data_IF_335158575164
#
_entry.id   IF_335158575164
#
_cell.length_a   1.000
_cell.length_b   1.000
_cell.length_c   1.000
_cell.angle_alpha   90.00
_cell.angle_beta   90.00
_cell.angle_gamma   90.00
#
_symmetry.space_group_name_H-M   'P 1'
#
loop_
_entity.id
_entity.type
_entity.pdbx_description
1 polymer ?
#
# COMPACT_ATOMS: atom_id res chain seq x y z
N UNK A 1 5.02 -19.58 -14.40
CA UNK A 1 3.83 -19.62 -13.81
C UNK A 1 2.80 -19.71 -14.91
N UNK A 2 1.84 -20.36 -14.77
CA UNK A 2 0.56 -20.77 -15.79
C UNK A 2 -0.06 -19.19 -15.60
N UNK A 3 -0.08 -19.15 -16.77
CA UNK A 3 -1.66 -17.64 -17.60
C UNK A 3 -2.83 -17.53 -16.91
N UNK A 4 -3.46 -18.82 -16.01
CA UNK A 4 -4.24 -18.73 -15.16
C UNK A 4 -4.20 -18.20 -14.03
N UNK A 5 -2.95 -18.09 -13.45
CA UNK A 5 -2.61 -16.99 -12.33
C UNK A 5 -2.20 -15.77 -12.21
N UNK A 6 -1.60 -15.23 -13.35
CA UNK A 6 -1.19 -14.36 -13.59
C UNK A 6 -2.42 -13.38 -13.87
N UNK A 7 -3.53 -13.58 -14.34
CA UNK A 7 -4.58 -12.79 -14.20
C UNK A 7 -5.26 -12.45 -12.82
N UNK A 8 -5.76 -13.66 -12.20
CA UNK A 8 -6.42 -13.14 -10.85
C UNK A 8 -5.61 -12.63 -10.03
N UNK A 9 -4.27 -12.75 -9.51
CA UNK A 9 -3.51 -12.02 -8.87
C UNK A 9 -3.22 -10.66 -9.45
N UNK A 10 -3.06 -10.40 -10.89
CA UNK A 10 -3.20 -9.19 -11.13
C UNK A 10 -4.46 -8.00 -10.87
N UNK A 11 -5.32 -9.12 -10.73
CA UNK A 11 -6.85 -8.18 -10.55
C UNK A 11 -6.84 -8.11 -9.17
N UNK A 12 -6.66 -8.63 -8.90
CA UNK A 12 -6.81 -8.87 -6.71
C UNK A 12 -5.33 -7.63 -6.28
N UNK A 13 -4.23 -7.41 -7.16
CA UNK A 13 -3.22 -6.65 -6.58
C UNK A 13 -4.17 -4.86 -7.18
N UNK A 14 -4.30 -5.49 -8.57
CA UNK A 14 -5.28 -3.61 -8.68
C UNK A 14 -6.07 -3.23 -8.06
N UNK A 15 -7.21 -4.33 -7.43
CA UNK A 15 -8.58 -4.02 -6.56
C UNK A 15 -8.33 -3.89 -5.25
N UNK A 16 -6.84 -4.44 -4.28
CA UNK A 16 -5.99 -4.17 -3.40
C UNK A 16 -5.16 -2.53 -3.26
N UNK A 17 -4.66 -2.21 -4.24
CA UNK A 17 -4.16 -1.48 -4.58
C UNK A 17 -5.11 0.24 -4.59
N UNK A 18 -6.73 0.04 -5.50
CA UNK A 18 -7.85 1.18 -5.29
C UNK A 18 -8.53 1.10 -3.95
N UNK A 19 -8.49 -0.15 -3.24
CA UNK A 19 -9.43 -0.05 -1.75
C UNK A 19 -8.28 0.81 -0.86
N UNK A 20 -6.78 0.71 -1.12
CA UNK A 20 -5.69 1.14 -0.40
C UNK A 20 -6.05 2.52 -0.84
N UNK A 21 -5.76 3.11 -1.79
CA UNK A 21 -5.52 4.22 -2.33
C UNK A 21 -6.86 5.30 -1.77
N UNK A 22 -8.12 5.06 -2.32
CA UNK A 22 -9.32 5.25 -1.58
C UNK A 22 -9.71 5.50 -0.21
N UNK A 23 -8.93 4.49 0.51
CA UNK A 23 -9.07 4.37 1.96
C UNK A 23 -8.03 5.72 2.61
N UNK A 24 -7.36 5.51 1.97
CA UNK A 24 -5.47 6.32 2.64
C UNK A 24 -6.34 7.72 2.28
N UNK A 25 -6.86 8.09 0.84
CA UNK A 25 -7.42 9.50 0.56
C UNK A 25 -8.35 10.36 1.25
N UNK A 26 -9.19 9.31 1.96
CA UNK A 26 -10.45 9.41 2.25
C UNK A 26 -9.80 9.93 3.83
N UNK A 27 -9.27 9.27 4.69
CA UNK A 27 -8.53 9.34 5.95
C UNK A 27 -8.03 10.93 5.93
N UNK A 28 -6.93 10.90 4.89
CA UNK A 28 -6.05 12.18 4.81
C UNK A 28 -6.60 13.12 4.20
N UNK A 29 -7.77 13.31 3.57
CA UNK A 29 -8.87 14.95 3.51
C UNK A 29 -9.81 14.98 4.74
N UNK A 30 -10.09 13.40 5.26
CA UNK A 30 -10.93 13.65 6.46
C UNK A 30 -10.00 14.87 7.81
N UNK A 31 -8.63 14.32 7.78
CA UNK A 31 -7.38 15.02 9.01
C UNK A 31 -7.21 16.73 8.52
N UNK A 32 -7.19 16.90 6.79
CA UNK A 32 -7.33 18.00 6.78
C UNK A 32 -7.69 19.36 7.37
N UNK A 33 -7.24 20.17 7.98
CA UNK A 33 -8.21 21.05 8.85
C UNK A 33 -8.47 21.96 7.52
N UNK A 34 -10.04 22.66 7.84
CA UNK A 34 -10.64 23.14 6.53
C UNK A 34 -10.12 24.61 6.70
N UNK A 35 -9.58 25.18 7.86
CA UNK A 35 -9.37 26.71 8.62
C UNK A 35 -7.60 27.25 7.57
N UNK A 36 -7.07 25.87 7.62
CA UNK A 36 -5.70 26.49 7.50
C UNK A 36 -5.45 25.63 5.97
N UNK A 37 -5.59 24.47 5.98
CA UNK A 37 -5.52 23.54 4.53
C UNK A 37 -4.17 22.55 4.90
N UNK A 38 -4.04 22.80 6.20
CA UNK A 38 -2.95 21.44 6.62
C UNK A 38 -2.97 20.83 7.27
N UNK A 39 -2.16 19.85 7.71
CA UNK A 39 -2.58 18.73 8.64
C UNK A 39 -2.61 19.06 10.06
N UNK A 40 -3.33 18.59 10.69
CA UNK A 40 -3.10 19.35 12.56
C UNK A 40 -1.88 18.87 13.32
N UNK A 41 -1.33 19.94 14.19
CA UNK A 41 -0.36 18.91 14.76
C UNK A 41 -0.17 17.99 15.29
N UNK A 42 -1.45 16.77 16.14
CA UNK A 42 -1.62 15.81 16.48
C UNK A 42 -1.45 14.94 15.99
N UNK A 43 -1.81 14.77 14.39
CA UNK A 43 -1.75 14.24 12.90
C UNK A 43 -0.53 14.05 12.78
N UNK A 44 0.73 14.68 13.19
CA UNK A 44 1.79 14.42 12.72
C UNK A 44 2.81 13.49 12.56
N UNK A 45 2.76 12.83 14.02
CA UNK A 45 3.82 11.49 14.09
C UNK A 45 2.60 10.60 13.45
N UNK A 46 1.44 10.55 13.11
CA UNK A 46 1.06 9.42 12.11
C UNK A 46 1.08 9.50 10.68
N UNK A 47 1.16 11.00 10.39
CA UNK A 47 1.22 10.72 8.74
C UNK A 47 2.44 10.02 8.14
N UNK A 48 3.68 9.94 8.42
CA UNK A 48 4.64 8.97 8.36
C UNK A 48 4.20 7.66 7.99
N UNK A 49 3.59 7.04 9.07
CA UNK A 49 3.27 5.73 9.34
C UNK A 49 2.12 4.99 9.00
N UNK A 50 0.75 5.89 8.95
CA UNK A 50 -0.18 5.38 8.69
C UNK A 50 -0.04 5.15 7.27
N UNK A 51 0.48 5.67 6.35
CA UNK A 51 0.58 4.87 5.16
C UNK A 51 0.82 3.54 4.90
N UNK A 52 1.76 3.09 5.36
CA UNK A 52 2.18 2.02 5.76
C UNK A 52 1.37 1.03 7.00
N UNK A 53 0.57 1.26 7.92
CA UNK A 53 -0.18 0.37 8.75
C UNK A 53 -1.58 0.42 8.14
N UNK A 54 -2.36 0.91 6.93
CA UNK A 54 -3.45 1.16 6.16
C UNK A 54 -2.53 -0.05 4.61
N UNK A 55 -1.90 0.50 4.43
CA UNK A 55 -1.34 -0.64 3.16
C UNK A 55 -0.86 -2.22 4.18
N UNK A 56 0.18 -2.51 4.93
CA UNK A 56 -0.20 -3.57 5.60
C UNK A 56 -1.55 -4.88 5.86
N UNK A 57 -2.31 -3.71 6.12
CA UNK A 57 -3.64 -4.52 6.99
C UNK A 57 -4.16 -4.53 5.39
N UNK A 58 -4.77 -3.46 4.61
CA UNK A 58 -5.34 -3.99 3.21
C UNK A 58 -4.70 -5.64 2.53
N UNK A 59 -3.25 -5.28 2.47
CA UNK A 59 -2.82 -5.96 1.71
C UNK A 59 -2.95 -7.40 2.58
N UNK A 60 -2.72 -7.70 3.88
CA UNK A 60 -2.92 -8.84 4.59
C UNK A 60 -4.33 -9.13 4.36
N UNK A 61 -5.15 -8.66 4.70
CA UNK A 61 -7.14 -9.14 4.17
C UNK A 61 -6.89 -9.58 2.64
N UNK A 62 -6.52 -8.28 2.11
CA UNK A 62 -7.48 -8.60 0.31
C UNK A 62 -6.13 -9.82 -0.23
N UNK A 63 -4.84 -9.73 -0.25
CA UNK A 63 -4.51 -11.10 -0.43
C UNK A 63 -4.49 -12.19 -0.21
N UNK A 64 -4.85 -12.57 0.84
CA UNK A 64 -4.87 -13.88 1.82
C UNK A 64 -6.28 -14.37 0.81
N UNK A 65 -6.77 -13.85 0.62
CA UNK A 65 -8.06 -14.49 0.20
C UNK A 65 -7.76 -15.26 -1.49
N UNK A 66 -7.36 -14.96 -2.61
CA UNK A 66 -6.41 -15.43 -4.26
C UNK A 66 -5.26 -16.50 -3.75
N UNK A 67 -4.32 -16.35 -2.39
CA UNK A 67 -3.12 -17.10 -2.05
C UNK A 67 -3.92 -18.13 -1.50
N UNK A 68 -5.01 -17.80 -1.06
CA UNK A 68 -6.09 -19.66 -0.20
C UNK A 68 -6.76 -19.80 -1.32
N UNK A 69 -7.45 -18.93 -2.56
CA UNK A 69 -8.31 -20.11 -3.60
C UNK A 69 -7.03 -20.86 -4.21
N UNK A 70 -5.75 -19.99 -4.37
CA UNK A 70 -5.13 -20.41 -5.55
C UNK A 70 -4.39 -21.63 -4.51
N UNK A 71 -4.36 -22.22 -3.60
CA UNK A 71 -3.74 -23.22 -2.68
C UNK A 71 -4.92 -24.30 -2.94
N UNK A 72 -5.76 -23.67 -2.45
CA UNK A 72 -6.66 -25.28 -2.44
C UNK A 72 -7.62 -25.74 -3.69
N UNK A 73 -6.78 -24.88 -5.18
CA UNK A 73 -6.76 -25.64 -6.21
C UNK A 73 -5.90 -26.17 -6.93
N UNK A 74 -4.59 -25.63 -6.26
CA UNK A 74 -3.12 -26.69 -6.56
C UNK A 74 -3.84 -27.86 -5.64
N UNK A 75 -4.35 -27.59 -4.73
CA UNK A 75 -4.58 -29.53 -4.21
C UNK A 75 -5.57 -30.44 -4.80
N UNK A 76 -6.94 -29.72 -5.24
CA UNK A 76 -7.87 -30.54 -6.33
C UNK A 76 -7.08 -30.79 -7.22
N UNK A 77 -6.23 -30.20 -7.71
CA UNK A 77 -5.93 -30.40 -9.22
C UNK A 77 -4.19 -31.25 -9.12
N UNK A 78 -3.60 -31.63 -7.81
CA UNK A 78 -3.05 -32.22 -7.73
C UNK A 78 -1.36 -31.90 -7.76
N UNK A 79 -1.53 -30.29 -8.38
CA UNK A 79 -0.47 -29.60 -8.42
C UNK A 79 0.25 -29.16 -7.08
N UNK A 80 1.10 -28.98 -7.26
CA UNK A 80 2.16 -27.67 -6.57
C UNK A 80 1.69 -26.01 -6.47
N UNK A 81 1.89 -25.90 -5.37
CA UNK A 81 0.93 -24.42 -5.08
C UNK A 81 2.07 -23.70 -5.55
N UNK A 82 2.27 -22.61 -5.76
CA UNK A 82 3.28 -21.84 -6.15
C UNK A 82 4.29 -21.08 -4.99
N UNK A 83 5.25 -20.81 -5.30
CA UNK A 83 6.31 -21.02 -4.06
C UNK A 83 6.40 -19.66 -3.58
N UNK A 84 6.54 -19.17 -1.98
CA UNK A 84 6.57 -17.72 -1.59
C UNK A 84 7.49 -16.61 -2.02
N UNK A 85 8.04 -17.41 -2.36
CA UNK A 85 9.33 -16.57 -3.34
C UNK A 85 9.78 -16.13 -4.47
N UNK A 86 8.50 -16.69 -5.27
CA UNK A 86 7.97 -16.03 -6.10
C UNK A 86 6.65 -15.20 -5.86
N UNK A 87 5.94 -15.88 -5.74
CA UNK A 87 4.59 -14.54 -4.77
C UNK A 87 5.13 -13.24 -4.20
N UNK A 88 5.79 -13.62 -3.60
CA UNK A 88 6.10 -12.35 -2.49
C UNK A 88 6.40 -10.96 -3.14
N UNK A 89 7.49 -11.40 -3.65
CA UNK A 89 8.02 -10.42 -4.29
C UNK A 89 7.41 -9.75 -5.83
N UNK A 90 6.54 -10.79 -6.38
CA UNK A 90 5.76 -10.35 -7.97
C UNK A 90 4.30 -9.64 -7.45
N UNK A 91 3.64 -10.12 -6.14
CA UNK A 91 2.78 -9.25 -5.93
C UNK A 91 3.33 -7.85 -4.98
N UNK A 92 4.52 -7.65 -4.70
CA UNK A 92 4.85 -6.87 -4.29
C UNK A 92 5.39 -5.28 -5.01
N UNK A 93 5.95 -5.77 -5.95
CA UNK A 93 6.34 -5.23 -7.28
C UNK A 93 4.87 -4.44 -7.80
N UNK A 94 3.91 -5.19 -7.98
CA UNK A 94 2.60 -4.65 -8.42
C UNK A 94 1.98 -4.26 -7.76
N UNK A 95 2.19 -4.06 -6.53
CA UNK A 95 1.02 -3.36 -5.41
C UNK A 95 2.22 -2.14 -5.48
N UNK A 96 3.62 -2.13 -5.74
CA UNK A 96 4.37 -0.72 -5.79
C UNK A 96 4.29 -0.11 -6.79
N UNK A 97 4.13 -0.64 -8.39
CA UNK A 97 4.06 -0.28 -9.88
C UNK A 97 2.66 0.87 -9.45
N UNK A 98 1.67 -0.45 -8.99
CA UNK A 98 0.00 0.53 -9.23
C UNK A 98 -0.10 1.48 -8.14
N UNK A 99 0.26 1.17 -6.77
CA UNK A 99 0.09 2.40 -6.16
C UNK A 99 0.94 3.92 -6.59
N UNK A 100 1.95 3.67 -7.06
CA UNK A 100 2.91 4.43 -7.51
C UNK A 100 1.94 5.35 -8.94
N UNK A 101 1.99 4.54 -9.81
CA UNK A 101 0.83 4.63 -11.38
C UNK A 101 -0.48 5.56 -10.45
N UNK A 102 -1.31 5.15 -10.04
CA UNK A 102 -2.74 5.59 -9.51
C UNK A 102 -2.32 6.75 -9.20
N UNK A 103 -1.01 6.42 -8.15
CA UNK A 103 -1.08 7.78 -6.97
C UNK A 103 -0.91 8.76 -7.89
N UNK A 104 -0.07 8.94 -8.56
CA UNK A 104 0.41 9.81 -9.77
C UNK A 104 -0.72 10.40 -11.05
N UNK A 105 -1.34 9.43 -11.32
CA UNK A 105 -2.74 9.94 -12.04
C UNK A 105 -3.06 10.60 -11.68
N UNK A 106 -3.59 9.98 -10.14
CA UNK A 106 -4.55 10.99 -8.99
C UNK A 106 -4.14 12.61 -9.12
N UNK A 107 -2.74 12.48 -8.42
CA UNK A 107 -2.28 13.91 -7.99
C UNK A 107 -2.33 14.45 -9.64
N UNK A 108 -1.80 13.95 -10.93
CA UNK A 108 -1.38 14.59 -11.83
C UNK A 108 -3.32 15.45 -12.45
N UNK A 109 -4.39 14.51 -12.08
CA UNK A 109 -5.49 14.66 -13.17
C UNK A 109 -6.46 15.48 -12.34
N UNK A 110 -6.43 15.09 -11.06
CA UNK A 110 -7.49 15.20 -10.28
C UNK A 110 -7.06 16.26 -9.18
N UNK A 111 -6.26 15.75 -8.24
CA UNK A 111 -5.85 16.70 -6.88
C UNK A 111 -4.26 16.72 -6.33
N UNK A 112 -3.50 17.34 -6.07
CA UNK A 112 -2.28 17.47 -5.61
C UNK A 112 -2.56 18.11 -4.19
N UNK A 113 -3.92 18.41 -3.70
CA UNK A 113 -3.57 18.99 -2.12
C UNK A 113 -3.20 18.57 -1.56
N UNK A 114 -3.24 16.99 -1.05
CA UNK A 114 -2.55 15.94 0.21
C UNK A 114 -0.82 16.41 -0.15
N UNK A 115 0.01 15.71 -1.17
CA UNK A 115 1.34 15.60 -1.03
C UNK A 115 1.99 16.94 -0.67
N UNK A 116 1.30 18.55 -1.24
CA UNK A 116 1.53 19.81 -0.99
C UNK A 116 1.19 20.06 0.43
N UNK A 117 0.06 19.34 0.74
CA UNK A 117 -0.23 20.10 2.91
C UNK A 117 0.29 19.09 3.05
N UNK A 118 1.11 17.57 3.21
CA UNK A 118 1.57 17.04 3.92
C UNK A 118 3.42 17.52 3.72
N UNK A 119 3.96 18.42 2.41
CA UNK A 119 5.22 18.64 2.25
C UNK A 119 5.30 20.20 3.14
N UNK A 120 4.27 21.01 3.39
CA UNK A 120 4.41 21.99 3.84
C UNK A 120 4.35 21.43 5.30
N UNK A 121 3.52 21.05 5.75
CA UNK A 121 3.62 20.18 7.15
C UNK A 121 5.02 19.78 7.74
N UNK A 122 5.76 19.54 6.72
CA UNK A 122 6.86 18.53 6.71
C UNK A 122 8.25 19.50 7.01
N UNK A 123 7.98 20.89 6.51
CA UNK A 123 8.72 22.26 6.47
C UNK A 123 8.24 22.97 7.40
N UNK A 124 7.13 22.89 8.44
CA UNK A 124 6.63 23.62 9.24
C UNK A 124 8.03 23.06 10.51
N UNK A 125 7.18 21.63 10.67
CA UNK A 125 7.83 20.89 11.76
C UNK A 125 10.07 20.93 11.26
N UNK A 126 10.18 20.84 10.81
CA UNK A 126 11.80 21.48 10.18
C UNK A 126 12.17 22.37 10.83
N UNK A 127 11.17 23.63 10.71
CA UNK A 127 11.48 25.27 10.96
C UNK A 127 11.38 25.09 12.72
N UNK A 128 10.04 24.28 12.95
CA UNK A 128 10.34 24.37 14.62
C UNK A 128 11.13 23.91 15.28
N UNK A 129 11.75 22.22 14.80
CA UNK A 129 13.12 21.95 15.26
C UNK A 129 14.41 22.47 14.95
N UNK A 130 14.28 23.84 14.64
CA UNK A 130 15.38 24.86 14.59
C UNK A 130 16.31 24.29 13.22
N UNK A 131 16.05 23.49 12.38
CA UNK A 131 15.94 23.39 10.80
C UNK A 131 15.75 24.01 9.86
N UNK A 132 15.99 25.24 9.02
CA UNK A 132 15.33 25.86 8.15
C UNK A 132 15.70 25.13 6.90
N UNK A 133 14.37 24.23 6.22
CA UNK A 133 14.61 23.86 5.12
C UNK A 133 14.96 24.45 3.92
N UNK A 134 15.41 24.11 3.55
CA UNK A 134 15.75 24.97 1.45
C UNK A 134 14.57 25.02 0.82
N UNK A 135 13.67 26.22 0.59
CA UNK A 135 12.48 26.01 0.14
C UNK A 135 12.43 25.13 -1.62
N UNK A 136 13.43 24.80 -1.95
CA UNK A 136 13.77 24.01 -3.14
C UNK A 136 13.74 22.77 -2.99
N UNK A 137 14.06 22.20 -1.68
CA UNK A 137 13.77 21.18 -1.29
C UNK A 137 12.26 20.69 -1.05
N UNK A 138 11.35 21.32 -0.11
CA UNK A 138 9.67 21.49 0.07
C UNK A 138 9.35 21.75 -1.40
N UNK A 139 9.21 22.44 -2.34
CA UNK A 139 8.78 22.55 -3.38
C UNK A 139 9.45 21.38 -4.08
N UNK A 140 10.37 20.73 -4.50
CA UNK A 140 10.55 19.34 -4.83
C UNK A 140 10.23 18.72 -4.38
N UNK A 141 10.18 17.99 -3.33
CA UNK A 141 9.02 16.78 -2.09
C UNK A 141 7.64 16.64 -2.60
N UNK A 142 7.10 18.13 -2.47
CA UNK A 142 5.65 18.82 -2.92
C UNK A 142 5.15 17.99 -4.01
N UNK A 143 5.99 17.99 -5.38
CA UNK A 143 5.72 17.32 -6.63
C UNK A 143 6.04 16.30 -6.57
N UNK A 144 6.18 15.25 -5.77
CA UNK A 144 5.98 13.72 -5.48
C UNK A 144 4.67 13.83 -4.53
N UNK A 145 3.80 12.63 -5.76
CA UNK A 145 3.05 11.87 -4.92
C UNK A 145 2.69 11.42 -3.14
N UNK A 146 2.14 10.97 -3.19
CA UNK A 146 1.93 11.28 -1.75
C UNK A 146 2.32 9.49 -1.35
N UNK A 147 2.24 9.10 -2.30
CA UNK A 147 2.89 7.59 -1.79
C UNK A 147 4.72 7.79 -2.14
N UNK A 148 5.23 8.17 -3.10
CA UNK A 148 6.31 8.28 -3.21
C UNK A 148 6.85 9.01 -2.26
N UNK A 149 6.41 10.20 -1.69
CA UNK A 149 6.92 10.61 -0.49
C UNK A 149 6.88 9.88 0.33
N UNK A 150 6.51 8.57 0.57
CA UNK A 150 6.26 7.91 1.65
C UNK A 150 6.83 6.57 1.25
N UNK A 151 7.91 6.49 0.42
CA UNK A 151 8.16 4.94 -0.55
C UNK A 151 8.74 4.06 0.41
N UNK A 152 9.48 4.60 0.60
CA UNK A 152 10.67 3.22 2.73
C UNK A 152 9.54 2.86 3.10
N UNK A 153 8.95 3.59 3.49
CA UNK A 153 8.15 2.88 4.51
C UNK A 153 6.68 1.71 3.81
N UNK A 154 6.41 2.68 2.94
CA UNK A 154 5.16 1.75 1.87
C UNK A 154 6.25 0.50 1.36
N UNK A 155 6.98 0.45 1.13
CA UNK A 155 7.75 -1.06 0.45
C UNK A 155 7.80 -1.65 1.13
N UNK A 156 8.56 -1.51 2.47
CA UNK A 156 8.58 -1.89 3.59
C UNK A 156 7.35 -3.07 4.10
N UNK A 157 6.10 -2.51 4.35
CA UNK A 157 5.06 -2.73 4.55
C UNK A 157 4.41 -3.70 3.64
N UNK A 158 4.27 -3.10 2.47
CA UNK A 158 4.09 -3.86 1.42
C UNK A 158 4.96 -5.49 1.04
N UNK A 159 5.60 -5.34 1.52
CA UNK A 159 6.90 -6.93 1.60
C UNK A 159 6.08 -7.87 2.94
N UNK A 160 5.82 -6.65 4.00
CA UNK A 160 5.44 -7.54 5.23
C UNK A 160 3.71 -8.03 5.23
N UNK A 161 3.32 -7.40 4.60
CA UNK A 161 1.25 -7.77 4.40
C UNK A 161 1.71 -8.70 3.50
N UNK A 162 2.08 -8.99 2.54
CA UNK A 162 2.37 -9.86 1.17
C UNK A 162 2.83 -11.03 2.41
N UNK A 163 4.03 -11.05 3.04
CA UNK A 163 4.60 -12.22 3.64
C UNK A 163 3.28 -13.10 4.72
N UNK A 164 2.31 -12.13 5.56
CA UNK A 164 1.21 -11.82 6.36
C UNK A 164 0.03 -12.41 5.65
N UNK A 165 -0.32 -12.13 4.44
CA UNK A 165 -1.35 -12.79 3.98
C UNK A 165 -0.82 -14.12 3.19
N UNK A 166 0.33 -14.19 2.60
CA UNK A 166 0.81 -15.50 2.60
C UNK A 166 0.66 -16.62 3.97
N UNK A 167 1.19 -16.28 5.02
CA UNK A 167 1.37 -17.25 6.29
C UNK A 167 -0.41 -17.43 6.79
N UNK A 168 -1.12 -16.51 6.72
CA UNK A 168 -2.88 -16.21 6.73
C UNK A 168 -3.79 -17.25 5.66
N UNK A 169 -2.99 -17.15 4.45
CA UNK A 169 -3.62 -17.87 3.50
C UNK A 169 -3.73 -19.22 3.15
N UNK A 170 -2.14 -19.67 3.95
CA UNK A 170 -1.51 -20.87 4.14
C UNK A 170 -2.36 -21.73 5.60
N UNK A 171 -2.32 -20.81 6.62
CA UNK A 171 -2.99 -21.43 7.53
C UNK A 171 -4.73 -21.83 7.27
N UNK A 172 -5.48 -21.07 6.66
CA UNK A 172 -7.02 -21.17 6.22
C UNK A 172 -6.64 -22.33 5.59
N UNK A 173 -6.03 -22.36 4.38
CA UNK A 173 -6.21 -23.62 2.79
C UNK A 173 -5.73 -25.12 3.47
N UNK A 174 -4.79 -24.86 5.15
CA UNK A 174 -4.45 -26.51 5.38
C UNK A 174 -5.33 -27.34 5.98
N UNK A 175 -6.18 -26.97 6.66
CA UNK A 175 -6.99 -27.62 7.12
C UNK A 175 -8.04 -28.08 6.34
N UNK A 176 -8.33 -27.48 5.00
CA UNK A 176 -9.32 -27.59 4.70
C UNK A 176 -8.81 -28.90 3.00
N UNK A 177 -7.14 -28.84 3.00
CA UNK A 177 -7.03 -29.62 2.20
C UNK A 177 -6.73 -31.36 2.63
N UNK A 178 -6.91 -31.05 4.38
CA UNK A 178 -7.05 -32.51 4.81
C UNK A 178 -8.13 -32.98 4.69
N UNK A 179 -9.23 -32.43 4.47
CA UNK A 179 -10.75 -32.55 4.21
C UNK A 179 -11.29 -33.28 2.79
N UNK A 180 -9.95 -32.78 1.90
CA UNK A 180 -10.21 -33.12 0.21
C UNK A 180 -9.19 -34.57 -0.46
N UNK A 181 -8.35 -35.01 0.18
CA UNK A 181 -7.47 -35.78 0.69
C UNK A 181 -7.91 -37.00 1.04
#
# INVERSE_FOLDING_TARGET
MKKSLLLPLFAWTLLTTLVYLVVLYTVLYGWIDNETGLFPADKMILLPVLPGLLMLLIEGIMHAIPIYQHRLEAFRTGESPARWFWLVPLLSLGVLVFCAGLDLLYCQLVDATIPHSYAETVAQISINSGSVPKDSVVRSFAQLPFFAQNIFLNTITIVLGNFLALLVGRSIAKPLAVKLT
#
